data_IF_774189764012
#
_entry.id   IF_774189764012
#
_cell.length_a   1.000
_cell.length_b   1.000
_cell.length_c   1.000
_cell.angle_alpha   90.00
_cell.angle_beta   90.00
_cell.angle_gamma   90.00
#
_symmetry.space_group_name_H-M   'P 1'
#
loop_
_entity.id
_entity.type
_entity.pdbx_description
1 polymer ?
#
# COMPACT_ATOMS: atom_id res chain seq x y z
N UNK A 1 6.04 13.97 -11.28
CA UNK A 1 6.34 15.51 -9.73
C UNK A 1 7.42 15.44 -10.09
N UNK A 2 8.29 14.04 -9.85
CA UNK A 2 9.69 13.76 -9.13
C UNK A 2 10.77 14.11 -10.48
N UNK A 3 10.57 14.08 -11.92
CA UNK A 3 11.38 14.72 -13.06
C UNK A 3 11.05 16.04 -12.75
N UNK A 4 10.37 16.40 -12.79
CA UNK A 4 10.19 18.27 -12.65
C UNK A 4 10.93 19.27 -11.76
N UNK A 5 10.53 19.00 -10.69
CA UNK A 5 11.85 18.89 -9.50
C UNK A 5 13.23 18.95 -9.94
N UNK A 6 13.79 17.93 -10.49
CA UNK A 6 14.90 17.18 -10.93
C UNK A 6 15.67 18.68 -11.47
N UNK A 7 14.51 18.84 -12.84
CA UNK A 7 15.69 20.01 -13.99
C UNK A 7 15.23 21.40 -13.60
N UNK A 8 14.79 21.31 -12.08
CA UNK A 8 15.18 23.13 -12.10
C UNK A 8 15.70 23.61 -11.07
N UNK A 9 17.40 23.55 -11.46
CA UNK A 9 18.33 24.43 -10.46
C UNK A 9 19.58 22.83 -9.97
N UNK A 10 20.72 23.94 -10.30
CA UNK A 10 22.08 23.63 -11.12
C UNK A 10 23.20 23.45 -9.44
N UNK A 11 22.30 23.81 -8.49
CA UNK A 11 23.27 24.03 -7.39
C UNK A 11 23.01 23.94 -6.12
N UNK A 12 21.60 22.49 -5.78
CA UNK A 12 21.41 22.15 -4.30
C UNK A 12 21.16 21.42 -4.73
N UNK A 13 21.70 20.52 -3.82
CA UNK A 13 21.54 18.92 -3.09
C UNK A 13 20.03 19.33 -2.49
N UNK A 14 19.24 18.58 -3.28
CA UNK A 14 17.28 18.27 -2.57
C UNK A 14 17.54 16.88 -2.10
N UNK A 15 16.95 16.99 -0.79
CA UNK A 15 16.86 16.16 -0.12
C UNK A 15 15.69 15.56 -0.37
N UNK A 16 15.33 14.45 -0.80
CA UNK A 16 14.70 14.06 -1.17
C UNK A 16 13.93 12.78 0.18
N UNK A 17 12.70 12.83 1.08
CA UNK A 17 12.10 11.77 1.88
C UNK A 17 10.87 11.05 1.20
N UNK A 18 10.37 10.10 0.92
CA UNK A 18 10.10 8.87 0.08
C UNK A 18 9.47 8.33 1.56
N UNK A 19 8.50 8.15 1.83
CA UNK A 19 7.31 7.29 2.92
C UNK A 19 6.02 6.25 2.19
N UNK A 20 6.25 5.26 2.60
CA UNK A 20 5.78 4.17 2.32
C UNK A 20 5.14 3.17 3.62
N UNK A 21 3.78 2.90 3.78
CA UNK A 21 3.43 1.73 4.39
C UNK A 21 3.80 0.59 4.40
N UNK A 22 3.90 0.50 2.60
CA UNK A 22 4.03 -0.97 2.29
C UNK A 22 5.48 -0.98 1.15
N UNK A 23 6.55 -1.39 1.64
CA UNK A 23 8.02 -0.88 1.11
C UNK A 23 7.82 -1.55 -0.48
N UNK A 24 7.72 -0.76 -1.88
CA UNK A 24 7.38 -1.05 -2.92
C UNK A 24 9.08 -1.92 -3.68
N UNK A 25 8.45 -2.73 -4.14
CA UNK A 25 10.08 -3.61 -4.11
C UNK A 25 11.45 -2.90 -5.16
N UNK A 26 10.66 -2.41 -5.74
CA UNK A 26 11.87 -1.46 -6.54
C UNK A 26 12.33 -0.11 -6.08
N UNK A 27 11.82 0.55 -5.09
CA UNK A 27 12.29 1.40 -4.41
C UNK A 27 13.20 0.61 -3.38
N UNK A 28 12.82 -0.77 -2.82
CA UNK A 28 13.75 -1.30 -1.90
C UNK A 28 15.00 -1.38 -2.74
N UNK A 29 15.13 -1.90 -3.52
CA UNK A 29 16.05 -1.96 -4.62
C UNK A 29 16.97 -0.80 -5.21
N UNK A 30 16.55 0.06 -5.70
CA UNK A 30 17.36 1.36 -5.73
C UNK A 30 17.62 1.67 -4.50
N UNK A 31 17.09 1.79 -3.06
CA UNK A 31 17.47 1.66 -2.41
C UNK A 31 19.14 0.81 -1.42
N UNK A 32 19.19 -0.53 -1.93
CA UNK A 32 20.32 -1.50 -2.41
C UNK A 32 21.73 -0.39 -3.18
N UNK A 33 20.68 -0.29 -4.51
CA UNK A 33 21.46 -0.07 -5.48
C UNK A 33 21.93 1.25 -6.16
N UNK A 34 21.25 2.38 -5.09
CA UNK A 34 21.48 3.53 -5.52
C UNK A 34 21.79 4.56 -3.75
N UNK A 35 21.52 5.85 -4.64
CA UNK A 35 22.16 6.36 -3.20
C UNK A 35 21.33 6.73 -2.07
N UNK A 36 20.30 5.99 -1.99
CA UNK A 36 18.75 6.53 -0.94
C UNK A 36 19.12 5.85 0.43
N UNK A 37 19.41 6.40 1.39
CA UNK A 37 19.18 6.22 2.80
C UNK A 37 17.89 5.30 3.49
N UNK A 38 17.61 4.46 4.10
CA UNK A 38 16.29 4.04 4.50
C UNK A 38 16.43 3.68 6.14
N UNK A 39 15.15 4.24 6.44
CA UNK A 39 15.00 4.30 7.93
C UNK A 39 13.33 3.33 7.79
N UNK A 40 13.56 2.52 8.90
CA UNK A 40 12.00 1.27 9.08
C UNK A 40 11.51 2.01 10.43
N UNK A 41 10.49 2.11 10.10
CA UNK A 41 9.77 1.93 11.85
C UNK A 41 8.94 0.93 11.61
N UNK A 42 9.15 0.39 12.69
CA UNK A 42 8.45 -1.53 12.96
C UNK A 42 7.59 -1.20 14.10
N UNK A 43 7.57 -0.04 14.85
CA UNK A 43 6.62 -0.55 16.10
C UNK A 43 5.19 0.52 15.82
N UNK A 44 4.13 -0.27 16.23
CA UNK A 44 3.05 0.23 15.83
C UNK A 44 2.58 1.68 16.81
N UNK A 45 2.12 2.71 16.32
CA UNK A 45 1.41 3.74 17.57
C UNK A 45 0.73 2.84 18.72
N UNK A 46 1.11 3.57 19.70
CA UNK A 46 0.18 3.27 21.04
C UNK A 46 -1.15 3.42 21.30
N UNK A 47 -1.93 2.47 21.68
CA UNK A 47 -3.85 2.45 21.50
C UNK A 47 -4.01 1.98 20.24
N UNK A 48 -3.34 1.24 18.99
CA UNK A 48 -3.88 0.52 17.97
C UNK A 48 -4.75 -1.27 18.53
N UNK A 49 -5.47 -1.59 18.14
CA UNK A 49 -6.15 -2.74 17.88
C UNK A 49 -5.60 -3.63 17.09
N UNK A 50 -5.73 -5.19 16.98
CA UNK A 50 -6.02 -5.63 15.87
C UNK A 50 -7.09 -5.97 15.46
N UNK A 51 -7.05 -5.52 13.58
CA UNK A 51 -8.28 -5.53 13.34
C UNK A 51 -7.94 -6.85 12.56
N UNK A 52 -9.12 -7.52 13.08
CA UNK A 52 -10.05 -8.69 12.62
C UNK A 52 -10.26 -9.33 11.65
N UNK A 53 -9.28 -9.72 10.61
CA UNK A 53 -9.86 -9.79 9.36
C UNK A 53 -10.80 -11.21 8.54
N UNK A 54 -11.53 -11.04 7.89
CA UNK A 54 -12.49 -12.07 7.55
C UNK A 54 -12.38 -12.06 5.72
N UNK A 55 -12.92 -13.32 5.57
CA UNK A 55 -13.15 -13.18 4.23
C UNK A 55 -14.30 -13.73 3.71
N UNK A 56 -15.34 -13.54 3.17
CA UNK A 56 -17.09 -13.43 3.74
C UNK A 56 -17.55 -13.51 1.79
N UNK A 57 -18.09 -14.72 1.20
CA UNK A 57 -18.87 -14.48 -0.19
C UNK A 57 -20.08 -13.82 0.30
N UNK A 58 -20.50 -13.65 -0.62
CA UNK A 58 -21.65 -12.55 -1.19
C UNK A 58 -23.06 -12.55 -0.69
N UNK A 59 -22.91 -14.18 -0.19
CA UNK A 59 -24.25 -14.59 0.35
C UNK A 59 -24.36 -14.32 1.92
N UNK A 60 -23.22 -13.83 2.74
CA UNK A 60 -22.66 -13.41 3.90
C UNK A 60 -23.19 -12.03 3.79
N UNK A 61 -23.86 -11.02 3.11
CA UNK A 61 -24.01 -9.84 3.01
C UNK A 61 -25.25 -9.26 3.82
N UNK A 62 -26.44 -9.76 3.79
CA UNK A 62 -27.71 -9.84 4.96
C UNK A 62 -26.94 -9.85 6.32
N UNK A 63 -26.17 -10.67 6.95
CA UNK A 63 -25.56 -10.98 8.29
C UNK A 63 -24.37 -9.89 7.99
N UNK A 64 -23.62 -9.06 7.29
CA UNK A 64 -22.96 -8.11 7.47
C UNK A 64 -23.55 -7.16 7.99
N UNK A 65 -24.64 -6.84 6.99
CA UNK A 65 -25.31 -4.95 7.17
C UNK A 65 -25.83 -5.77 8.50
N UNK A 66 -26.35 -6.90 8.82
CA UNK A 66 -27.42 -6.66 10.47
C UNK A 66 -26.11 -6.50 11.02
N UNK A 67 -24.89 -6.29 11.39
CA UNK A 67 -23.37 -6.50 11.82
C UNK A 67 -23.28 -4.74 11.72
N UNK A 68 -23.41 -4.20 10.53
CA UNK A 68 -23.23 -3.27 10.71
C UNK A 68 -24.23 -2.27 11.11
N UNK A 69 -25.38 -2.75 11.45
CA UNK A 69 -26.74 -1.91 12.12
C UNK A 69 -26.41 -1.86 13.53
N UNK A 70 -25.86 -3.03 13.90
CA UNK A 70 -25.37 -3.56 15.61
C UNK A 70 -23.92 -2.51 15.99
N UNK A 71 -23.40 -2.25 15.12
CA UNK A 71 -22.23 -1.70 15.22
C UNK A 71 -22.88 -0.33 15.34
N UNK A 72 -23.58 0.19 14.42
CA UNK A 72 -23.79 1.54 14.18
C UNK A 72 -24.93 1.88 15.86
N UNK A 73 -25.90 1.14 16.02
CA UNK A 73 -26.37 1.02 17.43
C UNK A 73 -25.35 1.16 18.71
N UNK A 74 -24.38 0.74 18.78
CA UNK A 74 -23.35 1.02 19.56
C UNK A 74 -22.63 2.33 19.22
N UNK A 75 -23.16 3.24 18.33
CA UNK A 75 -22.78 5.05 17.81
C UNK A 75 -21.04 4.40 17.15
N UNK A 76 -20.84 3.25 16.69
CA UNK A 76 -19.69 2.91 15.61
C UNK A 76 -20.17 3.54 14.13
N UNK A 77 -18.89 3.28 13.66
CA UNK A 77 -19.01 3.70 12.04
C UNK A 77 -18.34 3.06 11.38
N UNK A 78 -18.80 2.23 10.05
CA UNK A 78 -18.66 1.70 8.98
C UNK A 78 -18.09 2.41 7.51
N UNK A 79 -16.98 2.00 7.27
CA UNK A 79 -16.77 2.03 5.35
C UNK A 79 -17.03 1.04 4.73
N UNK A 80 -17.64 1.36 3.57
CA UNK A 80 -17.73 0.12 2.57
C UNK A 80 -17.40 0.78 1.43
N UNK A 81 -16.13 0.14 0.80
CA UNK A 81 -15.47 0.44 -0.12
C UNK A 81 -15.50 -0.48 -1.43
N UNK A 82 -15.92 -0.05 -2.83
CA UNK A 82 -16.11 -0.50 -4.19
C UNK A 82 -15.21 -0.66 -4.23
N UNK A 83 -14.90 -1.45 -5.53
CA UNK A 83 -13.58 -1.33 -6.52
C UNK A 83 -14.24 -0.58 -7.89
N UNK A 84 -12.75 0.18 -8.04
CA UNK A 84 -12.86 0.72 -9.42
C UNK A 84 -13.21 -0.42 -10.36
N UNK A 85 -14.16 0.28 -11.14
CA UNK A 85 -14.35 -0.84 -12.64
C UNK A 85 -13.76 -0.51 -13.60
N UNK A 86 -12.75 -1.34 -14.02
CA UNK A 86 -11.55 -1.14 -15.31
C UNK A 86 -11.99 -0.40 -16.81
N UNK A 87 -13.26 -0.42 -16.91
CA UNK A 87 -13.83 0.21 -17.97
C UNK A 87 -13.72 1.88 -17.90
N UNK A 88 -14.14 2.17 -16.62
CA UNK A 88 -14.25 4.16 -16.59
C UNK A 88 -14.13 4.55 -14.94
N UNK A 89 -13.95 5.77 -14.78
CA UNK A 89 -14.33 6.34 -13.40
C UNK A 89 -16.07 6.52 -12.98
N UNK A 90 -16.46 6.48 -14.48
CA UNK A 90 -17.96 7.27 -14.29
C UNK A 90 -18.72 5.54 -13.84
N UNK A 91 -18.00 4.99 -14.47
CA UNK A 91 -18.70 3.17 -14.12
C UNK A 91 -18.40 3.06 -12.13
N UNK A 92 -17.20 3.34 -11.91
CA UNK A 92 -16.91 3.50 -10.79
C UNK A 92 -17.53 4.06 -10.34
N UNK A 93 -17.97 5.18 -10.24
CA UNK A 93 -18.69 6.59 -9.40
C UNK A 93 -20.63 5.48 -9.44
N UNK A 94 -21.10 5.37 -10.81
CA UNK A 94 -22.22 4.88 -10.89
C UNK A 94 -22.70 3.51 -9.83
N UNK A 95 -21.47 2.27 -9.71
CA UNK A 95 -21.26 1.25 -8.49
C UNK A 95 -21.65 1.90 -7.55
N UNK A 96 -20.69 2.91 -6.52
CA UNK A 96 -20.87 3.52 -5.50
C UNK A 96 -22.28 3.95 -4.88
N UNK A 97 -22.84 4.71 -6.53
CA UNK A 97 -24.39 5.51 -5.97
C UNK A 97 -24.88 3.99 -6.18
N UNK A 98 -24.96 3.25 -6.32
CA UNK A 98 -26.15 2.16 -7.03
C UNK A 98 -25.82 1.57 -5.17
N UNK A 99 -24.34 0.93 -4.49
CA UNK A 99 -24.36 0.60 -3.78
C UNK A 99 -24.48 1.78 -2.30
N UNK A 100 -24.63 2.94 -2.41
CA UNK A 100 -24.96 3.64 -1.49
C UNK A 100 -26.50 3.73 -1.20
N UNK A 101 -27.01 3.65 -2.37
CA UNK A 101 -28.77 3.34 -2.63
C UNK A 101 -29.04 2.17 -1.83
N UNK A 102 -28.36 1.05 -2.43
CA UNK A 102 -28.43 -0.30 -1.45
C UNK A 102 -28.51 -0.39 -0.41
N UNK A 103 -27.55 0.15 0.47
CA UNK A 103 -27.58 0.25 1.69
C UNK A 103 -28.08 1.22 2.25
N UNK A 104 -28.59 2.35 1.87
CA UNK A 104 -29.79 3.08 2.21
C UNK A 104 -30.96 2.29 2.30
N UNK A 105 -31.30 1.74 1.62
CA UNK A 105 -32.60 0.70 1.33
C UNK A 105 -32.47 -0.26 2.42
N UNK A 106 -31.53 -0.92 2.43
CA UNK A 106 -31.39 -2.17 3.34
C UNK A 106 -30.98 -2.06 4.76
N UNK A 107 -30.44 -0.80 5.12
CA UNK A 107 -30.25 0.02 6.41
C UNK A 107 -30.96 1.32 6.95
N UNK A 108 -32.13 1.38 6.45
CA UNK A 108 -33.31 2.40 6.25
C UNK A 108 -33.08 3.62 8.00
N UNK A 109 -32.94 2.75 8.83
CA UNK A 109 -32.21 3.69 10.25
C UNK A 109 -30.80 3.90 10.20
N UNK A 110 -29.92 3.46 9.33
CA UNK A 110 -28.43 4.37 9.84
C UNK A 110 -28.42 5.87 8.43
N UNK A 111 -27.73 6.35 8.72
CA UNK A 111 -27.11 7.65 8.03
C UNK A 111 -25.94 7.28 6.82
N UNK A 112 -26.39 6.88 5.46
CA UNK A 112 -25.29 6.57 4.86
C UNK A 112 -24.86 8.02 4.11
N UNK A 113 -23.70 7.94 3.80
CA UNK A 113 -22.60 8.84 2.92
C UNK A 113 -21.62 8.08 2.03
N UNK A 114 -21.78 8.83 0.56
CA UNK A 114 -21.51 8.75 -0.69
C UNK A 114 -19.99 9.72 -0.99
N UNK A 115 -19.18 8.66 -1.32
CA UNK A 115 -18.09 9.51 -1.61
C UNK A 115 -17.04 8.72 -2.66
N UNK A 116 -16.55 9.26 -4.35
CA UNK A 116 -16.07 8.84 -4.81
C UNK A 116 -15.32 9.87 -5.91
N UNK A 117 -14.70 9.95 -6.89
CA UNK A 117 -13.84 10.74 -7.90
C UNK A 117 -14.49 11.46 -8.45
N UNK A 118 -15.83 11.21 -9.51
CA UNK A 118 -16.20 12.56 -10.09
C UNK A 118 -17.10 13.19 -8.85
N UNK A 119 -17.24 13.47 -7.92
CA UNK A 119 -18.06 14.47 -6.94
C UNK A 119 -16.87 15.44 -6.93
N UNK A 120 -17.76 16.94 -7.15
CA UNK A 120 -17.09 18.14 -6.71
C UNK A 120 -16.28 18.13 -5.58
N UNK A 121 -14.83 18.20 -4.76
CA UNK A 121 -13.95 18.50 -4.05
C UNK A 121 -14.72 18.88 -2.66
N UNK A 122 -15.38 20.33 -3.05
CA UNK A 122 -16.27 20.39 -1.64
C UNK A 122 -17.17 19.45 -1.15
N UNK A 123 -18.36 18.91 -1.85
CA UNK A 123 -19.15 17.73 -1.92
C UNK A 123 -18.53 16.67 -0.52
N UNK A 124 -16.89 16.17 -1.33
CA UNK A 124 -16.32 14.99 -1.19
C UNK A 124 -16.32 15.46 0.66
N UNK A 125 -15.33 16.67 0.48
CA UNK A 125 -14.58 17.28 2.14
C UNK A 125 -15.78 17.73 2.66
N UNK A 126 -16.91 17.75 2.74
CA UNK A 126 -18.13 18.28 3.30
C UNK A 126 -18.54 16.78 4.08
N UNK A 127 -18.64 15.66 3.07
CA UNK A 127 -19.24 14.27 3.42
C UNK A 127 -18.49 13.57 4.26
N UNK A 128 -16.48 13.95 3.63
CA UNK A 128 -15.90 13.35 4.80
C UNK A 128 -15.66 14.11 6.08
N UNK A 129 -15.86 15.06 6.17
CA UNK A 129 -16.01 16.15 7.35
C UNK A 129 -16.98 15.43 8.60
N UNK A 130 -18.41 15.03 7.42
CA UNK A 130 -19.47 14.60 8.59
C UNK A 130 -19.42 13.51 9.53
N UNK A 131 -18.51 12.48 8.12
CA UNK A 131 -18.48 11.36 8.47
C UNK A 131 -17.18 10.93 10.15
N UNK A 132 -16.32 12.17 10.08
CA UNK A 132 -15.39 11.99 10.82
C UNK A 132 -15.99 12.28 12.48
N UNK A 133 -16.84 13.25 12.26
CA UNK A 133 -17.86 13.98 13.00
C UNK A 133 -18.63 13.02 13.65
N UNK A 134 -19.10 11.81 12.92
CA UNK A 134 -20.00 10.80 13.57
C UNK A 134 -21.52 11.08 12.87
N UNK A 135 -22.14 11.67 12.07
CA UNK A 135 -22.68 12.34 11.82
C UNK A 135 -23.41 11.57 10.72
N UNK A 136 -22.74 10.47 10.12
CA UNK A 136 -22.58 9.26 9.26
C UNK A 136 -21.97 8.06 9.95
N UNK A 137 -23.08 7.11 9.62
CA UNK A 137 -22.56 5.78 10.52
C UNK A 137 -22.19 5.26 9.40
N UNK A 138 -22.52 5.28 7.74
CA UNK A 138 -21.71 4.17 6.72
C UNK A 138 -21.38 5.43 5.70
N UNK A 139 -20.01 5.13 5.54
CA UNK A 139 -19.52 5.80 4.17
C UNK A 139 -19.09 4.98 3.32
N UNK A 140 -20.10 4.84 2.07
CA UNK A 140 -19.55 4.06 1.29
C UNK A 140 -18.87 4.71 0.27
N UNK A 141 -17.79 3.90 -0.34
CA UNK A 141 -16.98 5.05 -1.04
C UNK A 141 -15.90 4.42 -2.46
N UNK A 142 -15.43 4.74 -3.36
CA UNK A 142 -14.52 3.95 -4.08
C UNK A 142 -13.06 3.71 -3.36
N UNK A 143 -12.06 3.50 -4.14
CA UNK A 143 -10.60 3.84 -3.59
C UNK A 143 -10.05 5.57 -3.47
N UNK A 144 -10.94 6.25 -3.93
CA UNK A 144 -10.89 7.95 -2.99
C UNK A 144 -10.88 7.36 -1.81
N UNK A 145 -11.20 6.83 -1.01
CA UNK A 145 -10.56 6.91 0.48
C UNK A 145 -9.29 6.38 1.08
N UNK A 146 -8.23 6.30 -0.08
CA UNK A 146 -6.74 6.22 0.84
C UNK A 146 -6.49 7.68 0.44
N UNK A 147 -7.03 9.00 0.36
CA UNK A 147 -6.80 10.06 1.28
C UNK A 147 -7.56 10.52 2.45
N UNK A 148 -6.56 10.34 3.43
CA UNK A 148 -6.37 11.19 4.27
C UNK A 148 -7.23 11.25 5.64
N UNK A 149 -8.51 10.47 5.94
CA UNK A 149 -9.25 11.13 6.94
C UNK A 149 -8.62 9.99 8.28
N UNK A 150 -8.57 10.38 8.99
CA UNK A 150 -8.51 9.65 10.63
C UNK A 150 -10.01 9.66 11.09
N UNK A 151 -10.94 8.24 11.07
CA UNK A 151 -11.70 8.40 11.81
C UNK A 151 -11.82 7.65 12.90
N UNK A 152 -11.34 7.50 14.11
CA UNK A 152 -10.96 6.48 15.27
C UNK A 152 -11.99 5.87 15.57
N UNK A 153 -13.28 6.28 15.83
CA UNK A 153 -14.44 6.03 15.77
C UNK A 153 -15.24 4.58 14.87
N UNK A 154 -14.62 4.34 13.53
CA UNK A 154 -14.40 3.97 12.89
C UNK A 154 -14.34 2.21 13.23
N UNK A 155 -15.09 1.09 13.39
CA UNK A 155 -14.64 -0.15 13.63
C UNK A 155 -14.79 -1.50 12.54
N UNK A 156 -15.63 -1.09 11.34
CA UNK A 156 -15.96 -1.93 10.32
C UNK A 156 -15.21 -1.49 9.18
N UNK A 157 -14.73 -2.33 8.52
CA UNK A 157 -14.00 -1.76 7.04
C UNK A 157 -14.51 -2.88 6.20
N UNK A 158 -15.66 -2.96 5.52
CA UNK A 158 -16.08 -4.21 4.36
C UNK A 158 -15.44 -3.40 3.24
N UNK A 159 -14.79 -4.19 2.10
CA UNK A 159 -14.31 -4.36 0.79
C UNK A 159 -15.35 -4.95 0.53
N UNK A 160 -15.77 -4.68 -0.84
CA UNK A 160 -16.51 -5.26 -1.92
C UNK A 160 -15.74 -5.94 -3.00
N UNK A 161 -15.83 -6.99 -3.47
CA UNK A 161 -15.09 -7.42 -4.73
C UNK A 161 -13.49 -7.66 -4.19
N UNK A 162 -13.25 -7.96 -3.64
CA UNK A 162 -11.57 -7.89 -2.39
C UNK A 162 -10.86 -8.15 -3.63
N UNK A 163 -11.25 -9.46 -4.38
CA UNK A 163 -10.49 -9.56 -5.15
C UNK A 163 -9.71 -8.62 -6.79
N UNK A 164 -10.62 -7.61 -6.75
CA UNK A 164 -10.30 -6.74 -7.79
C UNK A 164 -8.99 -5.82 -6.87
N UNK A 165 -8.68 -5.53 -6.08
CA UNK A 165 -7.54 -5.05 -5.46
C UNK A 165 -6.50 -5.31 -5.12
N UNK A 166 -5.35 -4.97 -5.06
CA UNK A 166 -3.57 -5.10 -5.37
C UNK A 166 -3.65 -5.74 -3.00
N UNK A 167 -2.45 -6.48 -2.49
CA UNK A 167 -2.48 -6.53 -1.38
C UNK A 167 -2.23 -5.06 -1.19
N UNK A 168 -1.52 -4.31 -1.31
CA UNK A 168 -0.86 -3.03 -0.62
C UNK A 168 -2.42 -2.52 -0.75
N UNK A 169 -3.12 -2.31 -1.74
CA UNK A 169 -4.53 -1.34 -1.13
C UNK A 169 -5.63 -1.89 -0.14
N UNK A 170 -5.18 -3.29 0.15
CA UNK A 170 -6.06 -3.61 0.52
C UNK A 170 -4.90 -3.58 1.95
N UNK A 171 -4.13 -3.90 2.25
CA UNK A 171 -3.41 -3.36 3.34
C UNK A 171 -3.79 -1.83 3.87
N UNK A 172 -3.79 -0.83 3.42
CA UNK A 172 -3.86 0.59 3.13
C UNK A 172 -5.23 0.23 4.01
N UNK A 173 -6.31 -0.12 3.25
CA UNK A 173 -7.59 0.10 3.84
C UNK A 173 -7.76 -0.09 5.39
N UNK A 174 -7.64 -1.47 5.02
CA UNK A 174 -7.44 -2.33 6.68
C UNK A 174 -7.20 -1.83 7.79
N UNK A 175 -5.60 -0.46 7.81
CA UNK A 175 -5.57 0.21 8.18
C UNK A 175 -6.25 1.57 8.38
N UNK A 176 -7.00 1.60 7.63
CA UNK A 176 -7.90 2.95 8.61
C UNK A 176 -9.22 2.52 9.43
N UNK A 177 -9.08 1.83 10.14
CA UNK A 177 -10.11 0.99 10.82
C UNK A 177 -8.76 0.74 12.15
N UNK A 178 -9.61 0.46 13.57
CA UNK A 178 -8.44 -0.41 14.57
C UNK A 178 -7.88 0.95 15.30
N UNK A 179 -7.91 1.65 14.82
CA UNK A 179 -7.51 3.47 15.16
C UNK A 179 -7.82 3.75 16.71
N UNK A 180 -9.07 3.43 17.14
CA UNK A 180 -10.05 4.00 18.60
C UNK A 180 -9.70 2.70 19.27
N UNK A 181 -10.77 2.94 20.33
CA UNK A 181 -10.87 1.80 21.82
C UNK A 181 -11.15 0.61 21.36
N UNK A 182 -12.13 0.49 19.98
CA UNK A 182 -13.01 -0.42 19.63
C UNK A 182 -12.17 -1.81 19.41
N UNK A 183 -12.80 -2.73 19.15
CA UNK A 183 -12.08 -4.24 18.59
C UNK A 183 -13.17 -3.72 17.02
N UNK A 184 -12.00 -3.81 16.10
CA UNK A 184 -12.31 -3.39 15.19
C UNK A 184 -12.02 -5.08 13.80
N UNK A 185 -12.97 -4.65 12.74
CA UNK A 185 -13.08 -5.50 11.50
C UNK A 185 -12.89 -5.33 10.32
N UNK A 186 -12.23 -5.91 9.47
CA UNK A 186 -11.73 -6.04 7.95
C UNK A 186 -12.63 -7.47 7.67
N UNK A 187 -13.48 -6.92 6.83
CA UNK A 187 -14.83 -7.63 6.15
C UNK A 187 -14.03 -7.71 4.33
N UNK A 188 -13.28 -8.76 4.02
CA UNK A 188 -13.49 -8.82 2.34
C UNK A 188 -14.58 -10.07 1.50
N UNK A 189 -15.25 -9.11 1.38
CA UNK A 189 -15.96 -9.73 0.60
C UNK A 189 -15.83 -10.21 -1.01
N UNK A 190 -15.60 -11.53 -1.21
CA UNK A 190 -14.87 -12.09 -2.44
C UNK A 190 -15.51 -12.97 -2.66
N UNK A 191 -16.31 -13.60 -3.97
CA UNK A 191 -17.04 -14.48 -4.34
C UNK A 191 -15.98 -15.30 -5.39
N UNK A 192 -14.59 -14.58 -5.52
CA UNK A 192 -13.62 -15.71 -6.01
C UNK A 192 -13.28 -17.12 -5.68
N UNK A 193 -13.63 -17.94 -6.20
CA UNK A 193 -13.33 -19.62 -6.36
C UNK A 193 -11.42 -19.02 -6.10
N UNK A 194 -11.16 -20.86 -5.68
CA UNK A 194 -9.38 -20.79 -5.19
C UNK A 194 -8.75 -20.25 -6.20
N UNK A 195 -7.90 -19.16 -6.50
CA UNK A 195 -7.68 -18.69 -7.61
C UNK A 195 -6.41 -17.36 -7.39
N UNK A 196 -5.64 -16.89 -7.71
CA UNK A 196 -4.42 -16.14 -7.11
C UNK A 196 -4.90 -15.03 -6.86
N UNK A 197 -6.55 -14.97 -6.87
CA UNK A 197 -6.98 -13.58 -6.11
C UNK A 197 -7.76 -14.18 -4.46
N UNK A 198 -7.81 -15.37 -4.54
CA UNK A 198 -8.11 -15.81 -3.18
C UNK A 198 -7.15 -16.16 -2.30
N UNK A 199 -5.67 -16.51 -2.89
CA UNK A 199 -4.21 -16.80 -2.21
C UNK A 199 -4.08 -14.88 -1.83
N UNK A 200 -4.14 -14.13 -2.64
CA UNK A 200 -3.75 -12.45 -2.18
C UNK A 200 -4.91 -12.34 -0.95
N UNK A 201 -6.37 -12.89 -1.07
CA UNK A 201 -7.32 -12.54 0.23
C UNK A 201 -6.85 -13.06 1.68
N UNK A 202 -5.75 -14.16 1.44
CA UNK A 202 -5.83 -15.30 2.40
C UNK A 202 -4.28 -14.47 3.19
N UNK A 203 -3.19 -14.13 2.24
CA UNK A 203 -1.97 -13.40 2.69
C UNK A 203 -2.83 -11.70 3.37
N UNK A 204 -3.57 -11.21 3.37
CA UNK A 204 -4.01 -9.86 4.14
C UNK A 204 -4.77 -10.51 5.39
N UNK A 205 -5.71 -11.60 5.18
CA UNK A 205 -6.74 -12.05 6.49
C UNK A 205 -4.88 -12.66 7.22
N UNK A 206 -3.72 -13.13 7.31
CA UNK A 206 -3.47 -13.91 7.73
C UNK A 206 -2.05 -12.78 8.25
N UNK A 207 -1.61 -11.88 7.98
CA UNK A 207 -0.75 -11.00 8.04
C UNK A 207 -1.21 -9.24 8.66
N UNK A 208 -0.62 -8.84 9.57
CA UNK A 208 -0.83 -7.66 9.43
C UNK A 208 0.48 -6.77 9.53
N UNK A 209 1.64 -7.32 8.92
CA UNK A 209 2.59 -6.89 8.86
C UNK A 209 3.18 -6.32 7.22
N UNK A 210 3.30 -5.12 7.11
CA UNK A 210 3.65 -4.43 5.47
C UNK A 210 4.71 -4.61 5.00
N UNK A 211 5.93 -5.20 5.71
CA UNK A 211 7.07 -5.93 5.16
C UNK A 211 6.69 -7.27 4.63
N UNK A 212 6.02 -8.14 5.36
CA UNK A 212 5.52 -9.40 4.79
C UNK A 212 4.27 -9.42 3.58
N UNK A 213 3.29 -8.30 4.07
CA UNK A 213 2.49 -7.94 2.72
C UNK A 213 3.14 -7.66 1.44
N UNK A 214 4.71 -6.55 1.42
CA UNK A 214 4.77 -6.41 0.59
C UNK A 214 6.01 -7.77 -0.28
N UNK A 215 6.84 -8.74 0.69
CA UNK A 215 6.99 -9.59 -0.17
C UNK A 215 6.06 -10.65 -0.78
N UNK A 216 5.15 -10.85 0.05
CA UNK A 216 4.20 -12.10 -0.65
C UNK A 216 3.45 -11.10 -1.85
N UNK A 217 3.31 -9.79 -1.86
CA UNK A 217 2.98 -9.01 -3.52
C UNK A 217 4.06 -9.10 -4.61
N UNK A 218 5.42 -9.09 -3.90
CA UNK A 218 6.70 -9.68 -4.99
C UNK A 218 6.49 -11.22 -5.65
N UNK A 219 6.36 -12.07 -4.61
CA UNK A 219 5.68 -13.21 -5.13
C UNK A 219 4.81 -13.81 -6.08
N UNK A 220 3.77 -13.21 -5.53
CA UNK A 220 2.23 -13.29 -6.06
C UNK A 220 2.54 -12.73 -7.80
N UNK A 221 3.12 -11.95 -7.92
CA UNK A 221 3.42 -10.97 -9.33
C UNK A 221 4.61 -11.78 -9.81
N UNK A 222 5.06 -12.94 -10.07
CA UNK A 222 5.88 -13.50 -10.29
C UNK A 222 7.15 -13.10 -10.19
N UNK A 223 7.41 -11.55 -9.43
CA UNK A 223 8.82 -11.22 -9.87
C UNK A 223 10.15 -11.41 -8.47
N UNK A 224 9.73 -12.78 -8.27
CA UNK A 224 10.90 -13.22 -7.77
C UNK A 224 12.10 -12.82 -8.56
N UNK A 225 11.98 -12.18 -9.92
CA UNK A 225 13.02 -11.60 -10.51
C UNK A 225 12.93 -10.04 -10.07
N UNK A 226 13.69 -9.69 -9.22
CA UNK A 226 13.70 -8.46 -9.28
C UNK A 226 14.75 -7.35 -9.97
N UNK A 227 15.46 -8.49 -10.67
CA UNK A 227 16.74 -8.59 -11.21
C UNK A 227 16.58 -9.07 -13.10
N UNK A 228 15.41 -9.37 -13.26
CA UNK A 228 15.34 -9.37 -15.20
C UNK A 228 14.12 -9.03 -15.36
N UNK A 229 13.59 -7.90 -16.37
CA UNK A 229 14.27 -7.67 -17.38
C UNK A 229 14.29 -6.36 -18.03
N UNK A 230 14.86 -5.45 -18.59
CA UNK A 230 15.11 -4.36 -18.89
C UNK A 230 15.74 -3.25 -18.10
N UNK A 231 16.01 -3.23 -17.14
CA UNK A 231 16.81 -2.24 -16.46
C UNK A 231 18.29 -3.13 -15.95
N UNK A 232 19.82 -2.64 -16.36
CA UNK A 232 20.70 -3.19 -17.01
C UNK A 232 21.70 -3.96 -15.77
N UNK A 233 21.99 -4.99 -15.44
CA UNK A 233 23.28 -4.83 -15.04
C UNK A 233 23.77 -6.19 -13.82
N UNK A 234 22.82 -6.79 -13.06
CA UNK A 234 22.93 -6.90 -11.66
C UNK A 234 22.18 -8.34 -11.75
N UNK A 235 23.31 -9.79 -11.19
CA UNK A 235 22.47 -11.18 -11.01
C UNK A 235 21.08 -10.90 -9.76
N UNK A 236 20.19 -11.90 -10.00
CA UNK A 236 19.14 -11.56 -8.70
C UNK A 236 19.84 -12.76 -7.39
N UNK A 237 19.77 -11.83 -6.46
CA UNK A 237 20.07 -12.41 -5.06
C UNK A 237 19.66 -13.84 -4.66
N UNK A 238 20.56 -14.90 -4.76
CA UNK A 238 20.16 -16.44 -4.50
C UNK A 238 20.21 -16.44 -2.96
N UNK A 239 20.58 -15.69 -2.22
CA UNK A 239 20.90 -16.17 -0.80
C UNK A 239 19.97 -14.80 -0.09
N UNK A 240 20.77 -13.45 0.15
CA UNK A 240 19.63 -12.78 0.58
C UNK A 240 18.83 -12.42 0.00
N UNK A 241 17.52 -11.52 1.19
CA UNK A 241 16.11 -10.98 0.65
C UNK A 241 16.02 -9.68 1.44
N UNK A 242 15.75 -9.01 0.35
CA UNK A 242 15.50 -7.43 0.72
C UNK A 242 14.42 -7.37 2.03
N UNK A 243 13.44 -8.18 1.93
CA UNK A 243 12.58 -8.08 3.26
C UNK A 243 13.05 -9.32 4.64
N UNK A 244 14.05 -8.96 4.48
CA UNK A 244 14.86 -10.11 5.75
C UNK A 244 15.52 -8.94 6.49
N UNK A 245 15.13 -8.61 7.70
CA UNK A 245 15.77 -7.36 8.24
C UNK A 245 17.07 -7.72 8.61
N UNK A 246 17.87 -8.73 9.09
CA UNK A 246 19.36 -9.44 8.82
C UNK A 246 20.05 -8.64 7.66
N UNK A 247 19.33 -8.89 6.69
CA UNK A 247 19.90 -9.32 4.89
C UNK A 247 19.73 -7.75 4.93
N UNK A 248 18.75 -6.82 5.09
CA UNK A 248 18.95 -5.48 4.85
C UNK A 248 20.17 -4.55 5.99
N UNK A 249 20.51 -5.27 7.28
CA UNK A 249 21.66 -5.10 8.00
C UNK A 249 22.69 -4.77 7.41
N UNK A 250 23.12 -6.11 6.90
CA UNK A 250 24.43 -6.28 6.44
C UNK A 250 24.75 -5.79 5.03
N UNK A 251 23.52 -5.48 4.49
CA UNK A 251 23.90 -4.34 3.41
C UNK A 251 23.83 -2.72 3.51
N UNK A 252 23.18 -2.24 4.59
CA UNK A 252 23.81 -1.03 5.24
C UNK A 252 25.01 -0.84 5.83
N UNK A 253 25.63 -2.47 6.45
CA UNK A 253 27.17 -2.33 6.57
C UNK A 253 27.78 -2.43 5.29
N UNK A 254 27.63 -2.97 4.60
CA UNK A 254 28.24 -2.97 3.35
C UNK A 254 28.46 -1.77 2.50
N UNK A 255 27.18 -1.19 2.93
CA UNK A 255 27.24 0.22 2.23
C UNK A 255 28.37 1.16 2.74
N UNK A 256 28.47 1.41 4.12
CA UNK A 256 29.18 2.35 4.74
C UNK A 256 30.84 1.57 4.72
N UNK A 257 30.82 0.45 4.76
CA UNK A 257 32.32 -0.15 4.43
C UNK A 257 32.92 0.58 2.92
N UNK A 258 32.01 0.28 2.07
CA UNK A 258 31.81 1.05 0.79
C UNK A 258 32.19 2.44 0.45
N UNK A 259 31.32 3.01 1.11
CA UNK A 259 31.98 4.36 1.23
C UNK A 259 32.76 5.22 1.87
N UNK A 260 33.15 4.50 2.85
CA UNK A 260 34.66 4.56 3.70
C UNK A 260 35.85 4.65 2.85
N UNK A 261 35.57 3.11 1.61
CA UNK A 261 36.70 2.65 1.13
C UNK A 261 37.21 3.49 0.30
N UNK A 262 35.92 3.79 -0.48
CA UNK A 262 36.27 5.16 -1.71
C UNK A 262 36.56 6.49 -1.14
N UNK A 263 35.95 6.96 -0.06
CA UNK A 263 36.38 8.47 0.89
C UNK A 263 37.91 8.35 0.87
N UNK A 264 38.27 7.27 1.64
CA UNK A 264 39.55 6.93 1.65
C UNK A 264 40.93 6.72 0.40
N UNK A 265 39.88 6.16 -0.52
CA UNK A 265 41.21 5.58 -1.47
C UNK A 265 40.20 5.57 -2.98
N UNK A 266 39.63 6.78 -3.39
CA UNK A 266 38.98 6.83 -4.37
C UNK A 266 39.03 6.14 -5.70
N UNK A 267 40.34 5.72 -6.32
CA UNK A 267 41.25 5.20 -7.33
C UNK A 267 41.12 3.21 -6.75
N UNK A 268 41.03 3.06 -5.53
CA UNK A 268 41.08 1.80 -5.18
C UNK A 268 42.24 1.06 -5.71
N UNK A 269 43.06 1.97 -5.59
CA UNK A 269 44.75 1.57 -5.76
C UNK A 269 45.31 0.84 -4.84
N UNK A 270 45.01 0.64 -3.84
CA UNK A 270 45.32 0.39 -2.67
C UNK A 270 44.65 -1.21 -2.66
N UNK A 271 43.38 -1.54 -3.33
CA UNK A 271 42.93 -2.87 -3.18
C UNK A 271 42.28 -3.63 -4.75
N UNK A 272 43.30 -3.91 -5.61
CA UNK A 272 43.61 -4.50 -6.97
C UNK A 272 42.18 -5.20 -7.39
N UNK A 273 41.93 -6.07 -6.13
CA UNK A 273 40.61 -6.77 -6.75
C UNK A 273 39.19 -6.17 -6.55
N UNK A 274 39.21 -4.49 -5.70
CA UNK A 274 38.42 -3.99 -6.37
C UNK A 274 37.80 -3.37 -7.77
N UNK A 275 38.31 -2.83 -7.74
CA UNK A 275 39.18 -2.51 -9.38
C UNK A 275 38.35 -3.08 -10.30
N UNK A 276 38.43 -4.39 -10.32
CA UNK A 276 37.44 -5.18 -11.27
C UNK A 276 36.08 -4.53 -11.07
N UNK A 277 35.87 -5.00 -9.75
CA UNK A 277 33.97 -4.51 -9.18
C UNK A 277 33.73 -3.10 -9.54
N UNK A 278 34.68 -2.03 -10.03
CA UNK A 278 34.40 -1.11 -10.28
C UNK A 278 33.97 -0.61 -11.87
N UNK A 279 34.70 -1.47 -12.52
CA UNK A 279 34.76 -1.79 -14.05
C UNK A 279 33.28 -2.25 -14.55
N UNK A 280 33.15 -3.24 -13.74
CA UNK A 280 31.78 -3.86 -13.80
C UNK A 280 30.60 -3.17 -13.62
N UNK A 281 30.80 -2.40 -12.71
CA UNK A 281 29.35 -1.41 -12.13
C UNK A 281 29.77 0.20 -12.73
N UNK A 282 30.66 0.40 -13.06
CA UNK A 282 30.56 1.48 -14.06
C UNK A 282 29.66 1.88 -14.65
N UNK A 283 28.88 2.84 -15.09
CA UNK A 283 27.95 2.95 -16.07
C UNK A 283 28.46 2.78 -17.62
N UNK A 284 27.96 1.75 -17.92
CA UNK A 284 28.57 1.68 -20.18
C UNK A 284 27.99 2.91 -19.96
N UNK A 285 28.06 4.25 -20.81
CA UNK A 285 27.44 4.59 -21.71
C UNK A 285 26.99 4.09 -22.58
N UNK A 286 25.79 4.08 -22.75
CA UNK A 286 24.82 3.22 -23.81
C UNK A 286 25.11 4.41 -24.66
N UNK A 287 26.32 4.95 -25.47
CA UNK A 287 26.76 5.03 -27.01
C UNK A 287 25.19 4.16 -27.69
N UNK A 288 24.59 5.56 -28.46
CA UNK A 288 23.18 5.20 -29.15
C UNK A 288 23.37 4.01 -30.16
N UNK A 289 22.27 3.40 -29.90
CA UNK A 289 21.57 2.88 -31.64
C UNK A 289 20.40 3.57 -31.22
N UNK A 290 20.41 4.18 -32.25
CA UNK A 290 19.17 4.97 -33.51
C UNK A 290 19.70 4.39 -34.65
N UNK A 291 19.47 3.35 -34.95
CA UNK A 291 19.01 3.11 -36.60
C UNK A 291 18.09 2.27 -36.91
#
# INVERSE_FOLDING_TARGET
QRAALQAKGDALERHLLALTATPIPRTLALTFYGDLSISTIRQMPPGRRPVRTEIRDRGALPRIEDFIAAEAAEGRQSFVVVPLVAESEAMSAASAEAEASRFGAALPQLRVGLVHGQQKADLRDTTMARFAAGELDVLVATTVVEVGIDVPNASVMLIEDAERFGLAQLHQLRGRVGRGPHRSFCILLSDAAESLARRRLDVVKGSTDGFAIAEQDLVLRGAGNLLGTRQSGLPPLRVASLFDPRHLELAERARELAQRLVAADPLLAGRPELIRLRDDFAPRDEEGDAA
#
